data_IF_168173236582
#
_entry.id   IF_168173236582
#
_cell.length_a   1.000
_cell.length_b   1.000
_cell.length_c   1.000
_cell.angle_alpha   90.00
_cell.angle_beta   90.00
_cell.angle_gamma   90.00
#
_symmetry.space_group_name_H-M   'P 1'
#
loop_
_entity.id
_entity.type
_entity.pdbx_description
1 polymer ?
#
# COMPACT_ATOMS: atom_id res chain seq x y z
N UNK A 1 -33.01 -14.20 2.26
CA UNK A 1 -32.28 -14.10 1.14
C UNK A 1 -30.68 -14.75 2.27
N UNK A 2 -30.28 -16.23 2.05
CA UNK A 2 -28.94 -16.47 2.18
C UNK A 2 -27.48 -15.78 1.73
N UNK A 3 -27.04 -14.91 2.61
CA UNK A 3 -25.56 -14.61 2.57
C UNK A 3 -24.61 -15.09 2.54
N UNK A 4 -23.13 -15.57 2.28
CA UNK A 4 -22.53 -16.00 2.27
C UNK A 4 -22.05 -15.87 3.95
N UNK A 5 -21.90 -16.64 4.52
CA UNK A 5 -21.58 -16.58 5.96
C UNK A 5 -20.14 -15.93 6.43
N UNK A 6 -19.25 -15.88 5.72
CA UNK A 6 -18.27 -15.34 5.36
C UNK A 6 -18.57 -13.39 6.05
N UNK A 7 -19.39 -13.08 5.43
CA UNK A 7 -19.82 -11.78 5.45
C UNK A 7 -20.13 -11.45 7.06
N UNK A 8 -20.67 -12.47 8.05
CA UNK A 8 -20.73 -11.92 9.12
C UNK A 8 -19.91 -11.33 10.37
N UNK A 9 -18.67 -11.58 9.45
CA UNK A 9 -17.15 -11.41 10.16
C UNK A 9 -16.61 -10.51 9.61
N UNK A 10 -17.06 -9.65 8.69
CA UNK A 10 -16.63 -8.28 8.16
C UNK A 10 -17.00 -7.13 8.34
N UNK A 11 -16.55 -6.14 9.25
CA UNK A 11 -17.73 -4.97 9.25
C UNK A 11 -17.78 -4.41 7.99
N UNK A 12 -18.46 -3.54 7.39
CA UNK A 12 -18.35 -2.55 6.57
C UNK A 12 -17.06 -1.57 6.57
N UNK A 13 -16.36 -0.85 5.99
CA UNK A 13 -15.23 -0.27 5.94
C UNK A 13 -16.39 1.40 6.34
N UNK A 14 -15.71 1.71 7.26
CA UNK A 14 -16.41 3.29 7.83
C UNK A 14 -15.56 4.53 7.54
N UNK A 15 -15.41 5.07 6.25
CA UNK A 15 -14.99 6.20 6.03
C UNK A 15 -14.55 7.04 7.60
N UNK A 16 -13.24 7.67 7.78
CA UNK A 16 -13.50 8.80 8.87
C UNK A 16 -14.34 10.11 7.83
N UNK A 17 -14.71 11.03 9.08
CA UNK A 17 -15.38 11.92 8.61
C UNK A 17 -14.36 12.97 7.39
N UNK A 18 -14.90 13.81 6.56
CA UNK A 18 -14.96 14.21 5.35
C UNK A 18 -13.73 15.62 6.29
N UNK A 19 -12.75 16.31 5.37
CA UNK A 19 -12.23 17.49 5.74
C UNK A 19 -12.99 18.86 6.52
N UNK A 20 -14.23 18.98 5.57
CA UNK A 20 -14.78 20.02 5.86
C UNK A 20 -16.09 19.64 7.35
N UNK A 21 -16.15 18.36 7.60
CA UNK A 21 -17.21 17.62 8.63
C UNK A 21 -16.05 17.93 9.53
N UNK A 22 -14.80 17.96 9.52
CA UNK A 22 -14.23 17.90 10.49
C UNK A 22 -14.15 19.86 10.89
N UNK A 23 -13.82 20.44 9.83
CA UNK A 23 -13.88 21.98 10.11
C UNK A 23 -14.92 21.99 10.82
N UNK A 24 -16.40 21.90 10.22
CA UNK A 24 -17.38 22.51 11.17
C UNK A 24 -17.33 22.32 12.31
N UNK A 25 -17.34 20.77 12.75
CA UNK A 25 -17.18 20.36 14.05
C UNK A 25 -16.73 20.88 15.18
N UNK A 26 -15.34 21.30 14.53
CA UNK A 26 -14.14 21.62 15.82
C UNK A 26 -14.12 23.14 15.51
N UNK A 27 -14.87 23.59 14.96
CA UNK A 27 -14.33 24.75 14.25
C UNK A 27 -13.27 26.03 13.88
N UNK A 28 -12.74 24.85 13.03
CA UNK A 28 -11.27 24.76 12.56
C UNK A 28 -11.17 25.79 11.22
N UNK A 29 -10.05 26.40 11.00
CA UNK A 29 -9.56 26.90 9.74
C UNK A 29 -9.24 25.63 8.28
N UNK A 30 -8.62 25.16 9.26
CA UNK A 30 -7.47 23.93 8.90
C UNK A 30 -7.73 23.50 8.90
N UNK A 31 -7.36 21.50 7.93
CA UNK A 31 -7.14 20.69 8.70
C UNK A 31 -6.36 20.12 7.70
N UNK A 32 -5.12 19.29 8.47
CA UNK A 32 -4.22 18.19 7.20
C UNK A 32 -4.55 16.92 7.27
N UNK A 33 -4.87 16.26 6.14
CA UNK A 33 -5.13 14.47 6.52
C UNK A 33 -4.05 13.91 6.30
N UNK A 34 -3.30 13.30 7.07
CA UNK A 34 -1.94 12.39 7.19
C UNK A 34 -2.58 10.72 7.51
N UNK A 35 -3.67 10.68 6.97
CA UNK A 35 -4.26 8.69 7.22
C UNK A 35 -3.87 8.03 6.16
N UNK A 36 -3.55 8.02 5.26
CA UNK A 36 -3.84 7.51 3.81
C UNK A 36 -3.15 7.48 2.64
N UNK A 37 -1.66 7.74 3.39
CA UNK A 37 -0.56 7.81 2.73
C UNK A 37 -0.58 8.10 1.23
N UNK A 38 -1.10 9.67 1.23
CA UNK A 38 -1.29 9.82 0.12
C UNK A 38 -0.10 11.12 -0.11
N UNK A 39 -0.02 11.09 -1.45
CA UNK A 39 1.21 12.32 -2.16
C UNK A 39 1.31 13.86 -1.52
N UNK A 40 1.58 14.43 -0.91
CA UNK A 40 1.38 15.75 -0.36
C UNK A 40 1.43 17.23 -1.19
N UNK A 41 2.43 16.40 -2.21
CA UNK A 41 2.50 17.16 -3.75
C UNK A 41 1.34 17.22 -4.65
N UNK A 42 0.72 16.50 -4.17
CA UNK A 42 -0.47 16.20 -5.72
C UNK A 42 0.05 15.34 -6.76
N UNK A 43 0.12 15.39 -7.95
CA UNK A 43 0.70 15.07 -8.95
C UNK A 43 0.93 15.97 -10.00
N UNK A 44 1.40 15.23 -11.29
CA UNK A 44 2.05 15.72 -12.23
C UNK A 44 1.37 17.38 -12.45
N UNK A 45 2.02 18.50 -13.14
CA UNK A 45 0.90 19.24 -13.98
C UNK A 45 0.90 19.14 -15.05
N UNK A 46 1.31 18.10 -15.85
CA UNK A 46 1.22 17.55 -17.22
C UNK A 46 -0.25 16.41 -17.01
N UNK A 47 -0.18 16.15 -16.01
CA UNK A 47 -1.82 15.23 -15.25
C UNK A 47 -3.10 16.12 -15.39
N UNK A 48 -2.72 17.91 -15.33
CA UNK A 48 -3.74 18.63 -15.09
C UNK A 48 -3.88 19.10 -17.06
N UNK A 49 -3.55 18.80 -17.45
CA UNK A 49 -3.67 19.26 -19.30
C UNK A 49 -4.92 17.96 -19.59
N UNK A 50 -4.77 16.72 -19.21
CA UNK A 50 -5.39 15.70 -19.79
C UNK A 50 -6.95 15.83 -19.26
N UNK A 51 -7.14 17.00 -18.18
CA UNK A 51 -8.84 16.98 -17.89
C UNK A 51 -8.94 18.10 -18.46
N UNK A 52 -8.41 19.11 -19.17
CA UNK A 52 -8.87 19.93 -20.13
C UNK A 52 -9.68 19.85 -21.20
N UNK A 53 -9.19 18.53 -21.88
CA UNK A 53 -9.66 17.74 -23.34
C UNK A 53 -10.38 16.15 -22.67
N UNK A 54 -11.36 16.26 -22.11
CA UNK A 54 -11.91 15.42 -21.56
C UNK A 54 -13.10 14.82 -22.83
N UNK A 55 -12.31 14.52 -24.00
CA UNK A 55 -13.36 14.26 -25.22
C UNK A 55 -13.10 12.19 -25.24
N UNK A 56 -13.93 12.03 -25.22
CA UNK A 56 -14.45 10.27 -25.84
C UNK A 56 -14.63 9.67 -24.30
N UNK A 57 -15.25 10.60 -23.34
CA UNK A 57 -15.23 9.56 -22.45
C UNK A 57 -16.97 8.55 -22.32
N UNK A 58 -17.61 8.68 -23.20
CA UNK A 58 -18.71 8.28 -24.28
C UNK A 58 -18.52 6.45 -24.51
N UNK A 59 -16.79 6.33 -24.70
CA UNK A 59 -16.66 5.06 -24.81
C UNK A 59 -15.82 4.33 -24.09
N UNK A 60 -15.99 2.73 -23.72
CA UNK A 60 -14.92 1.71 -23.34
C UNK A 60 -13.57 2.76 -23.15
N UNK A 61 -12.77 1.83 -22.25
CA UNK A 61 -11.29 2.45 -22.27
C UNK A 61 -10.62 0.90 -23.42
N UNK A 62 -9.66 1.32 -23.49
CA UNK A 62 -8.73 -0.04 -23.99
C UNK A 62 -8.54 -1.21 -22.84
N UNK A 63 -9.53 -2.34 -22.97
CA UNK A 63 -9.09 -3.44 -22.42
C UNK A 63 -8.18 -3.60 -21.34
N UNK A 64 -7.54 -3.80 -23.03
CA UNK A 64 -5.71 -4.32 -22.13
C UNK A 64 -4.82 -3.38 -21.61
N UNK A 65 -5.08 -1.72 -21.88
CA UNK A 65 -4.48 -0.42 -21.35
C UNK A 65 -2.95 -1.19 -22.08
N UNK A 66 -3.11 -1.29 -23.53
CA UNK A 66 -1.89 -1.64 -24.41
C UNK A 66 -0.63 -0.20 -24.40
N UNK A 67 -0.81 0.89 -24.25
CA UNK A 67 0.18 1.90 -24.35
C UNK A 67 1.13 1.69 -22.97
N UNK A 68 -0.28 1.59 -21.88
CA UNK A 68 0.21 1.76 -20.44
C UNK A 68 1.62 0.24 -20.42
N UNK A 69 0.77 -0.51 -21.08
CA UNK A 69 1.15 -2.12 -21.00
C UNK A 69 2.92 -1.97 -21.50
N UNK A 70 2.67 -1.96 -22.80
CA UNK A 70 4.13 -0.88 -23.72
C UNK A 70 5.00 -0.59 -22.88
N UNK A 71 4.48 0.55 -22.73
CA UNK A 71 5.69 1.22 -21.75
C UNK A 71 6.10 0.58 -20.36
N UNK A 72 5.12 -0.24 -19.54
CA UNK A 72 5.72 -1.07 -18.21
C UNK A 72 6.98 -2.05 -18.88
N UNK A 73 6.15 -2.57 -19.93
CA UNK A 73 7.26 -4.06 -20.37
C UNK A 73 8.66 -3.60 -20.75
N UNK A 74 8.49 -2.04 -21.61
CA UNK A 74 9.73 -1.40 -21.77
C UNK A 74 10.66 -1.04 -20.04
N UNK A 75 9.88 -0.44 -19.75
CA UNK A 75 10.87 0.00 -18.43
C UNK A 75 11.64 -1.54 -17.70
N UNK A 76 10.48 -2.16 -17.31
CA UNK A 76 10.92 -3.45 -16.69
C UNK A 76 11.69 -4.76 -17.42
N UNK A 77 12.19 -4.26 -18.50
CA UNK A 77 12.81 -5.15 -19.88
C UNK A 77 11.97 -6.44 -19.25
N UNK A 78 10.71 -6.79 -19.45
CA UNK A 78 9.78 -7.49 -19.40
C UNK A 78 8.53 -7.82 -20.94
N UNK A 79 8.30 -9.11 -20.87
CA UNK A 79 7.41 -9.27 -21.58
C UNK A 79 5.72 -8.51 -21.67
N UNK A 80 4.81 -8.05 -22.53
CA UNK A 80 3.29 -7.41 -22.18
C UNK A 80 2.43 -8.40 -21.58
N UNK A 81 3.16 -10.14 -21.95
CA UNK A 81 2.09 -10.84 -21.08
C UNK A 81 2.10 -11.24 -19.24
N UNK A 82 3.37 -10.20 -19.24
CA UNK A 82 4.02 -10.40 -18.06
C UNK A 82 2.97 -9.31 -16.74
N UNK A 83 2.44 -8.83 -17.26
CA UNK A 83 1.83 -7.70 -16.81
C UNK A 83 -0.36 -8.01 -16.74
N UNK A 84 -0.81 -7.37 -15.88
CA UNK A 84 -2.10 -7.46 -14.91
C UNK A 84 -2.29 -5.55 -14.82
N UNK A 85 -3.63 -5.38 -15.19
CA UNK A 85 -3.98 -4.37 -14.62
C UNK A 85 -5.06 -3.99 -13.69
N UNK A 86 -5.05 -3.05 -12.69
CA UNK A 86 -6.80 -3.13 -12.32
C UNK A 86 -6.91 -1.53 -11.33
N UNK A 87 -7.74 -1.62 -11.02
CA UNK A 87 -8.59 -0.56 -10.73
C UNK A 87 -7.89 -0.26 -8.68
N UNK A 88 -6.69 0.02 -8.60
CA UNK A 88 -5.89 0.21 -7.67
C UNK A 88 -5.31 -1.50 -7.54
N UNK A 89 -3.93 -1.83 -6.90
CA UNK A 89 -3.32 -3.18 -6.66
C UNK A 89 -4.16 -3.97 -5.72
N UNK A 90 -5.12 -3.21 -5.06
CA UNK A 90 -6.32 -3.97 -4.02
C UNK A 90 -7.40 -4.58 -5.31
N UNK A 91 -7.70 -4.41 -6.45
CA UNK A 91 -8.41 -5.07 -7.34
C UNK A 91 -7.41 -6.77 -8.16
N UNK A 92 -5.94 -5.82 -8.25
CA UNK A 92 -5.24 -7.29 -8.64
C UNK A 92 -5.08 -8.34 -7.06
N UNK A 93 -5.05 -7.89 -5.77
CA UNK A 93 -5.32 -8.68 -4.97
C UNK A 93 -6.80 -9.42 -4.61
N UNK A 94 -8.05 -9.23 -4.91
CA UNK A 94 -9.22 -9.63 -5.39
C UNK A 94 -8.86 -10.78 -6.23
N UNK A 95 -8.43 -10.33 -7.40
CA UNK A 95 -8.18 -10.98 -8.53
C UNK A 95 -7.57 -12.76 -8.10
N UNK A 96 -6.46 -12.04 -7.52
CA UNK A 96 -5.36 -13.48 -6.85
C UNK A 96 -6.29 -14.34 -6.18
N UNK A 97 -6.71 -13.64 -4.92
CA UNK A 97 -7.59 -14.56 -4.10
C UNK A 97 -8.97 -15.04 -4.79
N UNK A 98 -9.37 -14.45 -5.31
CA UNK A 98 -10.71 -15.30 -6.39
C UNK A 98 -9.92 -16.10 -7.15
N UNK A 99 -8.94 -16.35 -8.21
CA UNK A 99 -8.35 -17.42 -8.81
C UNK A 99 -7.58 -18.37 -8.03
N UNK A 100 -7.42 -18.28 -6.94
CA UNK A 100 -6.57 -19.56 -6.03
C UNK A 100 -7.04 -20.39 -5.34
N UNK A 101 -7.96 -19.35 -4.35
CA UNK A 101 -9.01 -19.35 -2.76
C UNK A 101 -9.92 -20.51 -2.68
N UNK A 102 -10.15 -21.05 -2.44
CA UNK A 102 -11.60 -22.08 -2.11
C UNK A 102 -12.09 -22.25 -0.91
N UNK A 103 -13.05 -22.54 -0.43
CA UNK A 103 -13.60 -22.72 0.81
C UNK A 103 -12.08 -23.83 1.77
N UNK A 104 -11.87 -23.31 2.79
CA UNK A 104 -10.88 -24.11 3.87
C UNK A 104 -9.23 -23.34 3.34
N UNK A 105 -9.20 -23.02 2.05
CA UNK A 105 -7.41 -22.78 1.53
C UNK A 105 -7.10 -21.77 2.78
N UNK A 106 -5.64 -21.67 2.36
CA UNK A 106 -5.56 -21.03 3.32
C UNK A 106 -4.21 -19.99 2.61
N UNK A 107 -4.01 -18.70 3.33
CA UNK A 107 -3.03 -17.64 3.24
C UNK A 107 -2.17 -17.39 4.13
N UNK A 108 -1.18 -17.15 4.16
CA UNK A 108 -0.27 -16.75 5.30
C UNK A 108 0.36 -15.07 5.42
N UNK A 109 0.36 -14.76 6.09
CA UNK A 109 0.79 -13.73 5.84
C UNK A 109 1.35 -13.21 7.60
N UNK A 110 2.06 -11.36 7.98
CA UNK A 110 2.17 -11.35 9.14
C UNK A 110 1.11 -10.39 9.70
N UNK A 111 1.11 -9.70 10.83
CA UNK A 111 0.72 -9.18 11.40
C UNK A 111 0.88 -7.61 12.09
N UNK A 112 0.73 -6.42 12.20
CA UNK A 112 0.14 -6.47 11.21
C UNK A 112 0.45 -5.84 10.09
N UNK A 113 -0.61 -6.09 8.70
CA UNK A 113 -0.20 -5.43 7.50
C UNK A 113 -1.87 -5.18 6.54
N UNK A 114 -1.47 -4.86 5.71
CA UNK A 114 -2.57 -4.32 5.17
C UNK A 114 -3.84 -5.68 4.79
N UNK A 115 -4.49 -4.74 5.31
CA UNK A 115 -6.45 -5.24 5.76
C UNK A 115 -6.92 -6.09 4.04
N UNK A 116 -6.53 -5.55 3.13
CA UNK A 116 -7.01 -5.95 2.11
C UNK A 116 -6.38 -7.77 1.62
N UNK A 117 -5.26 -8.05 2.38
CA UNK A 117 -5.72 -9.65 2.00
C UNK A 117 -6.01 -9.99 2.95
N UNK A 118 -7.10 -10.29 4.26
CA UNK A 118 -8.14 -10.48 5.32
C UNK A 118 -9.13 -10.40 4.58
N UNK A 119 -9.43 -9.18 4.11
CA UNK A 119 -10.84 -9.09 3.90
C UNK A 119 -11.10 -10.22 2.01
N UNK A 120 -10.40 -9.85 1.59
CA UNK A 120 -10.45 -10.94 0.29
C UNK A 120 -10.07 -11.90 0.37
N UNK A 121 -9.27 -12.41 1.76
CA UNK A 121 -9.33 -14.06 1.65
C UNK A 121 -10.96 -14.40 2.64
N UNK A 122 -11.49 -13.56 3.17
CA UNK A 122 -12.27 -13.98 4.11
C UNK A 122 -13.73 -14.04 3.27
N UNK A 123 -13.87 -13.46 2.64
CA UNK A 123 -15.14 -12.96 1.05
C UNK A 123 -14.46 -14.71 0.09
N UNK A 124 -13.85 -14.82 -0.20
CA UNK A 124 -13.79 -16.36 -0.79
C UNK A 124 -13.53 -17.95 0.21
N UNK A 125 -14.35 -17.47 1.35
CA UNK A 125 -14.47 -18.49 2.52
C UNK A 125 -12.91 -18.84 2.72
N UNK A 126 -11.46 -18.48 2.65
CA UNK A 126 -10.39 -18.92 2.77
C UNK A 126 -10.00 -18.25 4.63
N UNK A 127 -8.96 -18.91 4.86
CA UNK A 127 -8.47 -18.93 6.42
C UNK A 127 -6.79 -18.03 6.11
N UNK A 128 -7.00 -17.35 6.92
CA UNK A 128 -5.91 -16.11 7.11
C UNK A 128 -4.96 -17.31 8.12
N UNK A 129 -3.81 -17.77 8.08
CA UNK A 129 -2.53 -17.60 8.75
C UNK A 129 -1.78 -16.90 9.45
N UNK A 130 -1.75 -16.01 10.69
CA UNK A 130 -1.65 -14.78 10.88
C UNK A 130 -0.06 -14.73 11.69
N UNK A 131 1.20 -14.20 11.46
CA UNK A 131 2.22 -14.44 12.19
C UNK A 131 2.46 -13.43 12.82
N UNK A 132 2.86 -12.95 14.10
CA UNK A 132 3.57 -11.66 14.58
C UNK A 132 4.30 -11.41 13.63
N UNK A 133 4.92 -9.73 13.68
CA UNK A 133 5.89 -9.11 13.13
C UNK A 133 7.17 -9.62 14.18
N UNK A 134 8.57 -9.41 13.67
CA UNK A 134 9.47 -9.78 14.78
C UNK A 134 9.47 -8.49 15.27
N UNK A 135 10.52 -8.53 16.95
CA UNK A 135 10.55 -7.39 17.70
C UNK A 135 11.54 -6.13 16.91
N UNK A 136 11.54 -5.98 15.44
CA UNK A 136 12.12 -5.13 14.85
C UNK A 136 10.51 -4.73 14.13
N UNK A 137 9.94 -4.92 14.25
CA UNK A 137 8.28 -4.67 13.25
C UNK A 137 8.20 -5.20 12.16
N UNK A 138 9.64 -6.40 11.49
CA UNK A 138 10.10 -6.41 9.96
C UNK A 138 8.69 -8.02 10.01
N UNK A 139 8.48 -8.55 9.01
CA UNK A 139 8.01 -9.90 8.65
C UNK A 139 8.59 -10.76 9.10
N UNK A 140 8.65 -11.96 9.50
CA UNK A 140 9.14 -13.10 10.18
C UNK A 140 8.96 -13.76 9.35
N UNK A 141 9.84 -14.25 8.65
CA UNK A 141 10.10 -15.13 7.20
C UNK A 141 10.12 -16.76 7.62
N UNK A 142 10.62 -16.99 8.62
CA UNK A 142 11.09 -17.98 9.51
C UNK A 142 9.66 -18.37 9.52
N UNK A 143 8.91 -17.68 10.68
CA UNK A 143 7.69 -18.30 10.81
C UNK A 143 6.88 -18.37 10.07
N UNK A 144 6.54 -17.70 8.99
CA UNK A 144 6.09 -17.86 7.57
C UNK A 144 6.38 -19.34 6.79
N UNK A 145 7.26 -19.72 7.12
CA UNK A 145 7.94 -20.85 6.29
C UNK A 145 6.99 -22.27 7.28
N UNK A 146 7.65 -21.92 8.59
CA UNK A 146 7.16 -23.22 9.92
C UNK A 146 5.59 -23.42 9.89
N UNK A 147 5.17 -22.20 8.93
CA UNK A 147 3.06 -22.52 8.86
C UNK A 147 2.56 -23.10 7.49
N UNK A 148 3.80 -23.20 6.62
CA UNK A 148 3.10 -23.86 5.40
C UNK A 148 2.56 -25.05 5.90
N UNK A 149 1.44 -24.86 5.25
CA UNK A 149 0.82 -26.57 5.07
C UNK A 149 0.14 -26.67 3.52
N UNK A 150 -0.86 -28.10 3.40
CA UNK A 150 -0.84 -28.86 2.22
C UNK A 150 -1.98 -27.59 1.52
N UNK A 151 -2.70 -26.76 2.53
CA UNK A 151 -3.93 -25.71 2.14
C UNK A 151 -3.34 -24.23 1.76
N UNK A 152 -2.55 -24.05 1.93
CA UNK A 152 -1.54 -22.84 1.64
C UNK A 152 -1.12 -22.66 0.15
N UNK A 153 -1.73 -21.77 -0.32
CA UNK A 153 -1.94 -21.17 -1.72
C UNK A 153 -1.24 -19.69 -2.10
N UNK A 154 -1.05 -19.13 -0.72
CA UNK A 154 -0.73 -17.88 -1.39
C UNK A 154 -0.34 -17.11 0.46
N UNK A 155 0.95 -16.67 -0.05
CA UNK A 155 1.53 -16.05 1.28
C UNK A 155 2.08 -14.23 0.53
N UNK A 156 1.34 -13.50 1.48
CA UNK A 156 1.11 -11.72 1.12
C UNK A 156 2.12 -11.04 1.53
N UNK A 157 3.09 -10.86 1.14
CA UNK A 157 4.57 -9.81 1.43
C UNK A 157 4.41 -8.44 1.39
N UNK A 158 3.82 -7.44 2.47
CA UNK A 158 4.18 -6.04 1.91
C UNK A 158 5.40 -5.41 2.18
N UNK A 159 6.40 -5.13 0.92
CA UNK A 159 7.39 -4.66 0.85
C UNK A 159 8.03 -3.12 0.55
N UNK A 160 8.09 -1.70 1.28
CA UNK A 160 7.95 -1.76 2.46
C UNK A 160 6.49 -2.44 3.58
N UNK A 161 6.25 -2.71 4.72
CA UNK A 161 5.37 -2.79 4.89
C UNK A 161 4.32 -1.81 5.55
N UNK A 162 2.98 -1.88 4.95
CA UNK A 162 2.23 -0.89 5.54
C UNK A 162 1.11 -1.28 6.97
N UNK A 163 1.51 -1.21 8.59
CA UNK A 163 1.85 0.15 8.74
C UNK A 163 3.18 0.17 9.14
N UNK A 164 3.94 -0.62 9.27
CA UNK A 164 5.40 -0.60 9.95
C UNK A 164 6.44 0.68 9.26
N UNK A 165 6.22 0.00 7.71
CA UNK A 165 7.52 1.47 6.70
C UNK A 165 8.32 0.32 6.59
N UNK A 166 8.63 -1.03 7.62
CA UNK A 166 9.94 -1.67 7.72
C UNK A 166 10.01 -2.61 6.21
N UNK A 167 11.22 -2.87 5.67
CA UNK A 167 11.81 -3.87 4.70
C UNK A 167 12.61 -5.28 4.87
N UNK A 168 12.18 -6.10 4.21
CA UNK A 168 12.63 -7.47 3.73
C UNK A 168 13.92 -6.75 2.75
N UNK A 169 15.22 -7.45 3.32
CA UNK A 169 16.31 -6.97 2.08
C UNK A 169 16.26 -8.45 1.02
N UNK A 170 17.50 -7.75 0.06
CA UNK A 170 17.26 -8.84 -1.19
C UNK A 170 17.97 -9.99 -0.60
N UNK A 171 18.56 -10.34 0.82
CA UNK A 171 19.45 -11.93 0.58
C UNK A 171 18.13 -12.65 1.65
N UNK A 172 17.47 -11.75 2.48
CA UNK A 172 16.12 -12.29 3.50
C UNK A 172 15.50 -12.73 2.49
N UNK A 173 14.71 -12.13 1.35
CA UNK A 173 13.68 -12.47 0.44
C UNK A 173 14.48 -13.45 -0.06
N UNK A 174 15.45 -13.51 -0.94
CA UNK A 174 16.19 -14.59 -1.99
C UNK A 174 16.15 -15.68 -1.27
N UNK A 175 16.76 -15.99 0.14
CA UNK A 175 16.60 -17.08 1.02
C UNK A 175 15.22 -17.97 1.48
N UNK A 176 14.48 -16.86 1.75
CA UNK A 176 12.98 -17.12 2.03
C UNK A 176 12.31 -18.19 0.22
N UNK A 177 12.29 -17.38 -0.72
CA UNK A 177 12.23 -17.93 -1.83
C UNK A 177 12.59 -19.23 -2.26
N UNK A 178 13.22 -19.21 -1.91
CA UNK A 178 14.11 -21.03 -1.84
C UNK A 178 13.48 -22.09 -1.04
N UNK A 179 13.21 -21.71 -0.14
CA UNK A 179 12.26 -22.78 1.05
C UNK A 179 10.86 -22.53 0.70
N UNK A 180 10.40 -21.69 -0.38
CA UNK A 180 8.71 -21.83 -0.70
C UNK A 180 8.72 -23.04 -1.90
N UNK A 181 7.60 -23.86 -1.52
CA UNK A 181 7.29 -24.92 -2.53
C UNK A 181 6.76 -23.80 -3.79
N UNK A 182 6.92 -24.17 -5.16
CA UNK A 182 6.30 -23.76 -6.38
C UNK A 182 4.87 -24.00 -6.30
N UNK A 183 4.13 -24.39 -6.03
CA UNK A 183 2.66 -24.75 -6.04
C UNK A 183 2.20 -23.39 -4.91
N UNK A 184 2.96 -22.42 -4.48
CA UNK A 184 2.39 -21.35 -3.23
C UNK A 184 2.70 -20.46 -3.93
N UNK A 185 1.95 -19.55 -4.21
CA UNK A 185 2.09 -17.89 -4.98
C UNK A 185 2.93 -16.86 -3.75
N UNK A 186 3.75 -16.59 -4.02
CA UNK A 186 3.99 -15.25 -3.31
C UNK A 186 3.76 -13.92 -3.80
N UNK A 187 3.08 -13.15 -3.16
CA UNK A 187 2.44 -11.88 -3.69
C UNK A 187 3.06 -10.86 -2.56
N UNK A 188 4.61 -9.89 -3.83
CA UNK A 188 5.15 -9.03 -2.97
C UNK A 188 4.29 -7.64 -3.66
N UNK A 189 3.65 -7.30 -2.04
CA UNK A 189 3.14 -5.84 -2.38
C UNK A 189 4.03 -4.78 -2.26
N UNK A 190 4.82 -4.24 -3.17
CA UNK A 190 5.22 -3.33 -3.45
C UNK A 190 5.17 -1.81 -3.64
N UNK A 191 3.82 -1.62 -2.81
CA UNK A 191 3.04 -0.27 -3.21
C UNK A 191 3.84 1.00 -2.99
N UNK A 192 4.60 0.70 -2.15
CA UNK A 192 5.81 2.07 -1.80
C UNK A 192 7.56 1.96 -2.02
N UNK A 193 7.62 1.14 -2.84
CA UNK A 193 8.45 0.71 -3.46
C UNK A 193 9.67 2.00 -4.56
N UNK A 194 8.41 2.84 -4.97
CA UNK A 194 9.65 4.23 -4.86
C UNK A 194 10.03 4.96 -3.88
N UNK A 195 9.75 4.94 -2.80
CA UNK A 195 10.34 5.65 -1.86
C UNK A 195 11.59 4.99 -0.94
N UNK A 196 11.94 3.47 -1.48
CA UNK A 196 12.62 2.95 -0.42
C UNK A 196 14.16 3.66 -0.96
N UNK A 197 15.19 3.72 0.22
CA UNK A 197 16.75 4.69 -0.36
C UNK A 197 17.39 2.82 0.34
N UNK A 198 17.25 2.51 0.41
CA UNK A 198 18.10 1.63 1.43
C UNK A 198 18.50 0.54 0.01
N UNK A 199 19.65 0.26 -0.16
CA UNK A 199 20.18 -0.28 -1.01
C UNK A 199 20.41 -1.73 -1.21
N UNK A 200 19.81 -2.43 0.19
CA UNK A 200 19.85 -4.09 0.22
C UNK A 200 18.19 -4.41 -0.31
N UNK A 201 17.59 -3.40 -0.70
CA UNK A 201 16.12 -3.68 -1.02
C UNK A 201 16.10 -4.47 -2.33
N UNK A 202 15.02 -5.45 -2.22
CA UNK A 202 15.12 -6.42 -3.55
C UNK A 202 14.73 -5.91 -4.92
N UNK A 203 15.54 -6.35 -5.91
CA UNK A 203 14.57 -6.41 -7.16
C UNK A 203 14.16 -7.52 -7.51
N UNK A 204 13.41 -7.02 -7.40
CA UNK A 204 11.56 -8.20 -7.44
C UNK A 204 11.39 -8.93 -8.90
N UNK A 205 11.62 -7.69 -9.75
CA UNK A 205 12.50 -8.14 -11.20
C UNK A 205 12.93 -9.16 -11.60
N UNK A 206 14.27 -9.06 -10.81
CA UNK A 206 15.32 -10.19 -11.44
C UNK A 206 14.58 -11.27 -10.29
N UNK A 207 14.55 -11.30 -9.22
CA UNK A 207 13.78 -12.63 -8.50
C UNK A 207 12.82 -13.14 -9.70
N UNK A 208 11.90 -12.30 -10.23
CA UNK A 208 10.50 -12.69 -10.89
C UNK A 208 11.07 -13.65 -12.36
N UNK A 209 12.43 -13.53 -12.90
CA UNK A 209 13.24 -14.31 -13.80
C UNK A 209 13.86 -15.93 -12.97
N UNK A 210 13.84 -15.48 -11.66
CA UNK A 210 14.59 -16.70 -10.74
C UNK A 210 13.26 -18.15 -10.21
N UNK A 211 12.02 -17.33 -10.34
CA UNK A 211 10.95 -17.82 -9.44
C UNK A 211 9.96 -17.46 -9.73
N UNK A 212 9.45 -18.92 -10.33
CA UNK A 212 7.85 -18.56 -11.64
C UNK A 212 6.25 -18.34 -10.52
N UNK A 213 6.54 -18.43 -9.38
CA UNK A 213 5.46 -18.32 -8.44
C UNK A 213 5.66 -17.30 -7.34
N UNK A 214 6.22 -15.57 -8.01
CA UNK A 214 5.81 -14.72 -7.80
C UNK A 214 5.14 -13.63 -8.63
N UNK A 215 4.20 -12.93 -7.63
CA UNK A 215 3.28 -12.02 -8.19
C UNK A 215 3.72 -10.34 -7.49
N UNK A 216 4.90 -9.74 -8.32
CA UNK A 216 4.55 -8.20 -7.71
C UNK A 216 3.72 -7.32 -7.85
N UNK A 217 3.13 -6.66 -7.38
CA UNK A 217 1.92 -5.56 -7.19
C UNK A 217 2.57 -4.17 -7.38
N UNK A 218 1.93 -3.40 -7.91
CA UNK A 218 2.93 -1.94 -7.63
C UNK A 218 1.47 -0.82 -8.19
N UNK A 219 1.40 0.63 -8.01
CA UNK A 219 0.39 1.00 -7.68
C UNK A 219 1.18 2.47 -8.51
N UNK A 220 0.00 3.56 -8.90
CA UNK A 220 0.06 4.52 -9.01
C UNK A 220 -0.24 5.36 -8.40
N UNK A 221 -1.02 5.13 -7.05
CA UNK A 221 -2.02 5.49 -5.78
C UNK A 221 -0.83 6.74 -4.60
N UNK A 222 0.21 5.97 -4.95
CA UNK A 222 1.51 6.89 -4.10
C UNK A 222 2.33 7.92 -4.37
N UNK A 223 3.49 7.08 -4.92
CA UNK A 223 5.20 8.08 -5.42
C UNK A 223 4.30 9.37 -6.56
N UNK A 224 3.14 8.51 -7.38
CA UNK A 224 3.03 9.05 -8.64
C UNK A 224 1.80 10.00 -8.64
N UNK A 225 1.10 10.41 -7.10
CA UNK A 225 0.18 11.25 -7.01
C UNK A 225 -1.30 10.21 -7.40
N UNK A 226 -2.01 9.76 -8.03
CA UNK A 226 -2.94 9.20 -8.20
C UNK A 226 -4.23 8.52 -7.91
N UNK A 227 -3.99 8.37 -6.70
CA UNK A 227 -5.20 7.57 -5.60
C UNK A 227 -6.29 8.07 -6.43
N UNK A 228 -6.44 8.95 -6.24
CA UNK A 228 -8.25 9.58 -6.95
C UNK A 228 -8.35 8.74 -8.18
N UNK A 229 -7.44 8.29 -8.79
CA UNK A 229 -7.48 7.54 -10.60
C UNK A 229 -7.60 6.23 -10.54
N UNK A 230 -7.53 5.75 -9.45
CA UNK A 230 -7.70 4.02 -8.97
C UNK A 230 -6.91 3.22 -10.30
N UNK A 231 -5.42 3.40 -9.77
CA UNK A 231 -4.71 2.63 -10.89
C UNK A 231 -3.73 1.71 -10.64
N UNK A 232 -3.15 0.67 -10.79
CA UNK A 232 -2.10 -0.05 -10.03
C UNK A 232 -2.10 -1.35 -11.44
N UNK A 233 -0.76 -2.33 -11.18
CA UNK A 233 -0.72 -2.93 -12.02
C UNK A 233 0.44 -4.11 -11.55
N UNK A 234 0.07 -5.56 -11.89
CA UNK A 234 0.45 -6.45 -11.22
C UNK A 234 1.59 -7.02 -12.32
N UNK A 235 2.80 -7.68 -11.51
CA UNK A 235 3.88 -8.42 -12.48
C UNK A 235 3.95 -9.76 -12.22
N UNK A 236 3.54 -11.14 -13.41
CA UNK A 236 4.12 -12.40 -12.61
C UNK A 236 4.45 -13.21 -14.05
N UNK A 237 4.64 -14.17 -13.70
CA UNK A 237 4.87 -15.11 -15.03
C UNK A 237 3.55 -15.33 -15.89
N UNK A 238 3.49 -15.08 -17.46
CA UNK A 238 2.73 -15.23 -18.27
C UNK A 238 1.65 -15.92 -18.19
N UNK A 239 2.00 -17.22 -17.63
CA UNK A 239 1.16 -18.09 -17.51
C UNK A 239 -0.12 -17.75 -16.40
N UNK A 240 0.37 -17.47 -14.93
CA UNK A 240 -0.92 -16.88 -14.11
C UNK A 240 -1.18 -15.61 -14.71
N UNK A 241 -0.81 -14.51 -15.13
CA UNK A 241 -1.24 -13.59 -15.95
C UNK A 241 -2.84 -13.88 -16.76
N UNK A 242 -2.51 -14.85 -17.42
CA UNK A 242 -3.52 -15.46 -18.59
C UNK A 242 -4.63 -15.84 -17.73
N UNK A 243 -4.12 -16.76 -16.59
CA UNK A 243 -5.25 -16.93 -15.06
C UNK A 243 -6.11 -16.23 -14.86
N UNK A 244 -5.39 -14.81 -14.18
CA UNK A 244 -5.96 -13.57 -13.84
C UNK A 244 -6.65 -12.90 -14.37
N UNK A 245 -6.34 -13.25 -16.13
CA UNK A 245 -7.51 -12.22 -16.85
C UNK A 245 -8.50 -12.78 -17.14
N UNK A 246 -8.91 -13.98 -16.54
CA UNK A 246 -10.37 -14.61 -16.84
C UNK A 246 -10.97 -13.84 -15.63
N UNK A 247 -10.78 -13.67 -14.30
CA UNK A 247 -11.83 -12.79 -13.79
C UNK A 247 -11.59 -11.61 -13.33
N UNK A 248 -10.66 -11.10 -14.12
CA UNK A 248 -11.04 -9.29 -14.45
C UNK A 248 -12.12 -8.83 -15.20
N UNK A 249 -12.26 -7.63 -14.28
CA UNK A 249 -13.71 -7.00 -14.80
C UNK A 249 -13.23 -6.16 -15.83
N UNK A 250 -14.08 -6.71 -17.17
CA UNK A 250 -13.78 -5.87 -18.70
C UNK A 250 -13.89 -4.79 -18.21
N UNK A 251 -13.16 -4.19 -18.66
CA UNK A 251 -12.69 -2.38 -18.73
C UNK A 251 -12.61 -1.97 -17.55
N UNK A 252 -11.86 -2.60 -16.80
CA UNK A 252 -11.87 -1.99 -14.94
C UNK A 252 -10.72 -0.60 -14.89
N UNK A 253 -10.50 -0.80 -16.56
CA UNK A 253 -9.23 0.49 -15.92
C UNK A 253 -9.80 1.44 -16.90
N UNK A 254 -10.10 2.82 -16.27
CA UNK A 254 -10.86 4.21 -17.25
C UNK A 254 -9.45 4.53 -18.04
N UNK A 255 -10.47 5.33 -19.01
CA UNK A 255 -9.40 5.79 -19.84
C UNK A 255 -8.51 6.86 -19.60
N UNK A 256 -8.93 7.41 -18.84
CA UNK A 256 -8.10 8.66 -17.82
C UNK A 256 -7.40 8.04 -17.07
N UNK A 257 -7.56 7.07 -16.23
CA UNK A 257 -6.66 6.73 -15.23
C UNK A 257 -5.08 6.05 -16.44
N UNK A 258 -5.62 5.07 -17.85
CA UNK A 258 -4.55 4.67 -17.98
C UNK A 258 -3.60 5.88 -18.71
N UNK A 259 -4.09 7.14 -19.30
CA UNK A 259 -3.48 8.33 -19.91
C UNK A 259 -2.83 8.88 -18.86
N UNK A 260 -3.26 9.14 -17.41
CA UNK A 260 -2.32 9.87 -16.77
C UNK A 260 -1.07 9.12 -15.83
N UNK A 261 -1.48 7.68 -15.94
CA UNK A 261 -0.70 6.82 -15.08
C UNK A 261 0.50 6.70 -16.54
N UNK A 262 0.30 6.77 -18.02
CA UNK A 262 1.47 7.34 -19.03
C UNK A 262 2.22 8.41 -18.81
N UNK A 263 1.28 9.24 -18.16
CA UNK A 263 1.87 10.89 -18.24
C UNK A 263 3.26 10.73 -16.88
N UNK A 264 2.21 10.15 -16.25
CA UNK A 264 3.24 10.02 -14.98
C UNK A 264 4.52 9.08 -14.60
N UNK A 265 4.16 8.36 -15.48
CA UNK A 265 5.87 7.51 -15.93
C UNK A 265 6.67 8.07 -16.59
N UNK A 266 6.32 9.13 -17.12
CA UNK A 266 7.06 9.93 -18.05
C UNK A 266 7.84 11.19 -17.32
N UNK A 267 7.35 11.66 -15.95
CA UNK A 267 7.11 13.11 -15.85
C UNK A 267 8.10 12.32 -14.47
N UNK A 268 9.70 11.81 -14.97
CA UNK A 268 10.42 11.50 -14.02
C UNK A 268 11.12 12.65 -12.68
N UNK A 269 10.81 13.72 -13.27
CA UNK A 269 11.14 15.42 -12.56
C UNK A 269 10.47 15.09 -11.27
N UNK A 270 8.78 14.59 -11.57
CA UNK A 270 8.08 15.13 -10.65
C UNK A 270 8.25 13.76 -9.52
N UNK A 271 8.41 12.63 -10.11
CA UNK A 271 8.56 11.63 -9.28
C UNK A 271 9.80 11.71 -8.58
N UNK A 272 10.92 12.59 -8.76
CA UNK A 272 12.00 12.22 -7.91
C UNK A 272 11.80 13.40 -7.04
N UNK A 273 11.67 14.59 -7.45
CA UNK A 273 11.42 15.46 -6.73
C UNK A 273 10.29 15.44 -5.28
N UNK A 274 9.36 14.94 -5.53
CA UNK A 274 8.28 13.62 -4.20
C UNK A 274 9.33 12.81 -3.41
N UNK A 275 10.23 11.63 -3.85
CA UNK A 275 10.81 11.07 -3.42
C UNK A 275 11.93 12.14 -2.44
N UNK A 276 12.42 12.46 -2.98
CA UNK A 276 13.77 13.51 -2.28
C UNK A 276 13.18 14.23 -1.16
N UNK A 277 11.84 14.82 -1.38
CA UNK A 277 10.96 16.03 -0.51
C UNK A 277 10.76 15.11 0.56
N UNK A 278 9.88 14.00 0.18
CA UNK A 278 9.61 12.97 1.53
C UNK A 278 10.49 12.39 2.50
N UNK A 279 11.89 12.02 1.75
CA UNK A 279 12.95 11.47 2.66
C UNK A 279 13.49 12.88 3.03
N UNK A 280 13.71 13.99 2.87
CA UNK A 280 14.23 15.00 3.42
C UNK A 280 12.84 15.68 4.56
N UNK A 281 11.63 15.37 4.91
CA UNK A 281 10.68 15.98 5.59
C UNK A 281 10.54 14.64 6.30
N UNK A 282 11.39 12.65 6.57
CA UNK A 282 11.14 12.10 7.36
C UNK A 282 12.00 12.33 8.22
N UNK A 283 13.26 12.49 7.61
CA UNK A 283 14.82 12.91 8.37
C UNK A 283 14.51 13.92 9.41
N UNK A 284 14.03 15.22 9.14
CA UNK A 284 13.64 15.85 9.82
C UNK A 284 12.96 15.43 10.60
N UNK A 285 11.68 15.31 10.55
CA UNK A 285 10.81 14.25 11.41
C UNK A 285 11.31 13.47 12.30
N UNK A 286 12.53 13.03 12.31
CA UNK A 286 13.11 12.10 13.27
C UNK A 286 13.85 12.71 14.25
N UNK A 287 14.44 13.83 13.50
CA UNK A 287 15.24 14.68 14.48
C UNK A 287 14.29 15.47 15.27
N UNK A 288 13.50 15.89 15.33
CA UNK A 288 12.25 16.87 15.90
C UNK A 288 11.46 15.52 16.89
N UNK A 289 10.98 14.27 16.45
CA UNK A 289 10.60 13.56 17.23
C UNK A 289 11.88 12.70 18.63
N UNK A 290 12.58 12.55 18.47
CA UNK A 290 14.33 12.56 18.93
C UNK A 290 14.30 13.62 19.87
N UNK A 291 14.54 14.83 19.57
CA UNK A 291 14.66 15.69 20.51
C UNK A 291 13.26 15.67 21.52
N UNK A 292 11.99 15.52 21.22
CA UNK A 292 11.26 15.35 22.13
C UNK A 292 10.77 13.84 23.01
N UNK A 293 11.80 12.58 22.72
CA UNK A 293 12.02 11.65 23.17
C UNK A 293 11.05 10.92 23.11
N UNK A 294 9.90 10.87 21.93
CA UNK A 294 9.02 10.21 21.21
C UNK A 294 9.88 9.06 20.98
N UNK A 295 9.00 8.37 20.65
CA UNK A 295 9.96 6.69 19.74
C UNK A 295 8.85 6.35 18.43
N UNK A 296 9.54 6.23 17.57
CA UNK A 296 8.70 5.76 16.74
C UNK A 296 9.47 4.68 15.90
N UNK A 297 9.16 4.13 14.57
CA UNK A 297 9.92 3.07 13.89
C UNK A 297 10.52 3.56 12.79
N UNK A 298 11.41 3.41 12.13
CA UNK A 298 11.92 3.66 10.77
C UNK A 298 11.67 3.23 9.63
N UNK A 299 11.49 3.81 8.63
CA UNK A 299 10.45 3.84 7.56
C UNK A 299 11.26 4.29 6.17
N UNK A 300 10.67 3.04 5.19
CA UNK A 300 11.30 3.19 3.68
C UNK A 300 10.20 3.79 3.33
N UNK A 301 9.01 4.20 3.70
CA UNK A 301 7.71 4.48 2.71
C UNK A 301 7.20 5.91 2.95
N UNK A 302 6.27 6.63 2.92
CA UNK A 302 5.53 7.79 2.91
C UNK A 302 4.36 8.14 4.04
N UNK A 303 5.11 7.30 5.07
CA UNK A 303 4.35 7.05 6.64
C UNK A 303 5.12 6.76 7.58
N UNK A 304 5.04 7.04 8.62
CA UNK A 304 6.01 6.81 9.66
C UNK A 304 4.71 6.08 10.71
N UNK A 305 4.94 5.14 11.78
CA UNK A 305 4.68 4.74 12.88
C UNK A 305 5.30 5.42 14.31
N UNK A 306 4.70 6.13 15.03
CA UNK A 306 4.76 6.61 16.08
C UNK A 306 4.39 6.37 17.52
N UNK A 307 4.99 5.59 18.22
CA UNK A 307 4.37 5.07 19.71
C UNK A 307 4.45 6.28 20.28
N UNK A 308 3.26 6.71 20.72
CA UNK A 308 2.64 7.77 22.12
C UNK A 308 2.96 7.40 23.36
N UNK A 309 3.09 5.80 23.61
CA UNK A 309 3.12 5.67 25.06
C UNK A 309 1.78 6.03 25.66
N UNK A 310 0.13 5.64 25.28
CA UNK A 310 -0.90 6.38 25.26
C UNK A 310 -1.77 5.74 24.58
N UNK A 311 -2.99 5.46 24.95
CA UNK A 311 -3.96 4.75 23.87
C UNK A 311 -4.63 5.69 22.79
N UNK A 312 -4.07 4.88 21.51
CA UNK A 312 -4.11 5.67 20.09
C UNK A 312 -5.02 5.92 19.84
N UNK A 313 -6.18 5.93 20.03
CA UNK A 313 -7.53 6.27 19.70
C UNK A 313 -7.91 7.68 20.98
N UNK A 314 -7.22 7.40 21.83
CA UNK A 314 -7.42 9.45 22.52
C UNK A 314 -6.64 10.03 22.01
N UNK A 315 -5.04 9.32 21.63
CA UNK A 315 -4.45 10.51 21.11
C UNK A 315 -5.01 10.86 19.70
N UNK A 316 -5.33 9.79 18.58
CA UNK A 316 -5.92 10.04 17.14
C UNK A 316 -7.26 11.24 17.25
N UNK A 317 -8.30 11.15 18.62
CA UNK A 317 -9.17 12.00 18.94
C UNK A 317 -8.54 13.68 18.93
N UNK A 318 -7.92 13.85 20.09
CA UNK A 318 -7.24 14.77 20.34
C UNK A 318 -6.40 15.45 19.06
N UNK A 319 -5.80 14.93 18.47
CA UNK A 319 -4.95 15.34 17.34
C UNK A 319 -6.39 15.87 16.08
N UNK A 320 -7.57 15.17 16.10
CA UNK A 320 -8.27 15.17 15.27
C UNK A 320 -9.30 16.79 15.63
N UNK A 321 -9.10 17.08 16.92
CA UNK A 321 -9.73 18.62 17.34
C UNK A 321 -8.93 19.59 17.20
N UNK A 322 -7.58 19.17 17.04
CA UNK A 322 -6.39 20.12 16.31
C UNK A 322 -6.57 20.21 15.10
N UNK A 323 -7.26 19.20 14.55
CA UNK A 323 -7.23 19.27 12.62
C UNK A 323 -6.03 18.25 11.88
N UNK A 324 -5.66 17.51 12.84
CA UNK A 324 -5.05 17.07 11.94
C UNK A 324 -5.44 14.84 12.14
N UNK A 325 -5.70 14.44 10.53
CA UNK A 325 -6.32 13.60 10.93
C UNK A 325 -5.39 12.47 10.25
N UNK A 326 -4.94 11.21 11.66
CA UNK A 326 -3.64 9.99 11.38
C UNK A 326 -4.82 8.89 11.59
N UNK A 327 -4.25 7.40 11.78
CA UNK A 327 -4.36 6.19 11.29
C UNK A 327 -4.38 5.53 12.61
N UNK A 328 -5.37 5.26 14.01
CA UNK A 328 -5.14 4.68 15.05
C UNK A 328 -5.38 3.08 14.62
N UNK A 329 -5.58 2.23 15.46
CA UNK A 329 -6.19 1.03 15.45
C UNK A 329 -5.31 -0.23 14.99
N UNK A 330 -4.12 -0.41 15.13
CA UNK A 330 -3.60 -1.70 14.49
C UNK A 330 -3.62 -2.72 15.19
N UNK A 331 -3.42 -4.06 14.72
CA UNK A 331 -3.70 -4.99 15.77
C UNK A 331 -2.32 -5.01 16.66
N UNK A 332 -2.56 -5.05 18.11
CA UNK A 332 -1.05 -5.58 18.83
C UNK A 332 -0.13 -4.12 18.98
N UNK A 333 -0.89 -2.60 18.10
CA UNK A 333 0.03 -1.56 18.15
C UNK A 333 -1.20 -0.48 19.36
N UNK A 334 -1.40 -0.64 20.26
CA UNK A 334 -2.51 0.11 20.76
C UNK A 334 -2.04 1.24 21.49
N UNK A 335 -0.39 1.58 21.17
CA UNK A 335 0.09 3.17 21.63
C UNK A 335 0.15 3.75 20.76
N UNK A 336 0.66 2.90 18.70
CA UNK A 336 1.04 3.42 17.73
C UNK A 336 -0.31 3.83 17.25
N UNK A 337 0.31 5.28 16.42
CA UNK A 337 -0.35 5.99 15.59
C UNK A 337 0.32 6.25 14.14
N UNK A 338 -0.15 5.53 12.99
CA UNK A 338 0.38 6.04 11.59
C UNK A 338 0.46 7.26 11.00
N UNK A 339 1.36 7.88 10.76
CA UNK A 339 0.95 9.27 10.15
C UNK A 339 1.43 8.89 8.85
N UNK A 340 1.08 9.85 7.96
CA UNK A 340 1.39 9.77 6.25
C UNK A 340 2.41 11.31 6.35
N UNK A 341 3.45 11.25 5.47
CA UNK A 341 4.35 12.17 5.52
C UNK A 341 3.83 13.24 4.61
N UNK A 342 3.17 14.22 5.11
CA UNK A 342 2.78 15.63 4.32
C UNK A 342 4.24 16.20 4.04
N UNK A 343 3.83 18.25 3.55
CA UNK A 343 4.63 18.88 3.10
C UNK A 343 5.32 19.09 4.80
N UNK A 344 6.73 19.97 4.96
CA UNK A 344 7.29 20.21 6.08
C UNK A 344 6.74 20.91 6.59
N UNK A 345 6.24 22.27 6.28
CA UNK A 345 5.24 23.10 6.99
C UNK A 345 3.99 22.34 8.13
N UNK A 346 3.17 21.14 7.36
CA UNK A 346 2.35 20.62 7.90
C UNK A 346 2.97 19.29 9.11
N UNK A 347 4.24 19.01 8.91
CA UNK A 347 5.03 18.05 9.33
C UNK A 347 5.30 18.63 10.62
N UNK A 348 5.92 20.29 10.01
CA UNK A 348 6.30 21.14 11.44
C UNK A 348 5.10 20.86 12.31
N UNK A 349 4.11 21.23 11.93
CA UNK A 349 2.63 21.94 13.13
C UNK A 349 2.08 20.48 13.46
N UNK A 350 2.13 19.27 12.79
CA UNK A 350 1.50 18.18 13.69
C UNK A 350 2.60 17.56 14.92
N UNK A 351 4.22 17.79 14.51
CA UNK A 351 4.81 17.44 15.72
C UNK A 351 4.98 17.93 16.71
N UNK A 352 4.79 19.70 16.39
CA UNK A 352 4.14 20.51 17.70
C UNK A 352 3.08 20.08 18.31
N UNK A 353 2.19 20.16 17.78
CA UNK A 353 0.93 19.71 18.30
C UNK A 353 1.15 18.22 19.19
N UNK A 354 1.53 17.11 18.62
CA UNK A 354 1.54 15.73 19.11
C UNK A 354 2.72 15.89 20.20
N UNK A 355 3.57 16.67 20.21
CA UNK A 355 4.17 17.02 21.63
C UNK A 355 3.57 17.49 23.04
N UNK A 356 2.59 18.38 22.63
CA UNK A 356 1.36 19.53 23.43
C UNK A 356 0.71 18.06 24.05
N UNK A 357 0.42 17.58 23.33
CA UNK A 357 -0.69 16.80 23.65
C UNK A 357 -0.44 15.67 24.48
N UNK A 358 0.65 14.79 24.02
CA UNK A 358 1.50 13.89 25.04
C UNK A 358 1.95 14.70 26.13
N UNK A 359 1.85 15.55 26.47
CA UNK A 359 2.54 16.29 28.08
C UNK A 359 1.71 16.72 28.78
N UNK A 360 0.40 16.90 28.21
CA UNK A 360 -0.94 17.54 28.88
C UNK A 360 -1.02 16.02 29.45
N UNK A 361 -0.85 15.64 30.66
CA UNK A 361 -1.03 14.37 31.55
C UNK A 361 -2.44 14.52 31.79
#
# INVERSE_FOLDING_TARGET
MNYKKALEKIEPYKPGLSENEIKEKYNLTKVVKLASNENPYGQSDHIKELFKDLNKIERYPDNYCKKLREKLAFKYTITNENLIFGNGSVEIIQMITRALIQADDEIITCSPTFQSYYLETFIEQGKVIDIPLTDSYKFDLDGIVSRISDKTKIIYIANPNNPTGTIITSSELTDFMKKIPNNILVVLDEAYAEFVNDKDYPDSIKLLREFSNICILRTFSKAYGLAGLRVGYGISNPRFINELEKVRLPFNVSSIAQEAALIALEDIRFLNDCIENNRKVIENVYKRLDSYNIEYIKTEANFIMIDTKQDCKIIAEKLLENGFIVRPGFPNMNTFIRVTIGTESEMNDFVECLNSIIKEK
#
